data_IF_183310233404
#
_entry.id   IF_183310233404
#
_cell.length_a   1.000
_cell.length_b   1.000
_cell.length_c   1.000
_cell.angle_alpha   90.00
_cell.angle_beta   90.00
_cell.angle_gamma   90.00
#
_symmetry.space_group_name_H-M   'P 1'
#
loop_
_entity.id
_entity.type
_entity.pdbx_description
1 polymer ?
#
# COMPACT_ATOMS: atom_id res chain seq x y z
N UNK A 1 -12.60 12.65 15.81
CA UNK A 1 -12.27 12.92 14.66
C UNK A 1 -12.52 12.23 13.89
N UNK A 2 -12.89 12.12 12.39
CA UNK A 2 -12.56 11.23 11.66
C UNK A 2 -11.77 10.43 10.67
N UNK A 3 -12.03 9.31 11.12
CA UNK A 3 -10.58 8.54 10.83
C UNK A 3 -10.27 8.38 9.54
N UNK A 4 -9.07 8.43 8.73
CA UNK A 4 -8.74 9.31 7.56
C UNK A 4 -8.82 8.06 6.94
N UNK A 5 -9.67 8.33 5.53
CA UNK A 5 -10.09 7.34 4.36
C UNK A 5 -8.62 6.91 4.03
N UNK A 6 -8.36 5.23 3.97
CA UNK A 6 -7.73 4.71 3.67
C UNK A 6 -7.91 3.65 2.19
N UNK A 7 -6.86 3.75 1.56
CA UNK A 7 -7.02 2.93 0.22
C UNK A 7 -6.05 1.81 -0.04
N UNK A 8 -6.32 0.65 -0.15
CA UNK A 8 -5.73 -0.49 -0.79
C UNK A 8 -5.93 -0.63 -1.95
N UNK A 9 -4.57 -0.09 -3.14
CA UNK A 9 -4.89 -0.93 -4.61
C UNK A 9 -4.48 -2.31 -4.50
N UNK A 10 -4.53 -2.90 -5.87
CA UNK A 10 -4.44 -4.19 -6.03
C UNK A 10 -4.94 -4.49 -7.61
N UNK A 11 -3.87 -5.18 -7.97
CA UNK A 11 -4.67 -6.19 -9.46
C UNK A 11 -5.75 -7.24 -8.78
N UNK A 12 -6.80 -7.25 -9.44
CA UNK A 12 -7.85 -8.45 -9.68
C UNK A 12 -7.45 -9.96 -8.78
N UNK A 13 -6.44 -10.20 -9.30
CA UNK A 13 -6.39 -11.84 -8.67
C UNK A 13 -5.40 -11.50 -7.55
N UNK A 14 -5.18 -10.40 -7.09
CA UNK A 14 -4.82 -10.14 -5.50
C UNK A 14 -5.25 -9.62 -4.84
N UNK A 15 -6.33 -9.03 -5.04
CA UNK A 15 -7.58 -8.71 -4.44
C UNK A 15 -8.57 -9.91 -4.15
N UNK A 16 -8.69 -10.95 -4.94
CA UNK A 16 -9.86 -11.99 -4.96
C UNK A 16 -8.63 -12.99 -3.66
N UNK A 17 -7.39 -12.85 -3.44
CA UNK A 17 -6.89 -13.60 -2.17
C UNK A 17 -6.59 -13.24 -1.73
N UNK A 18 -7.12 -11.76 -1.37
CA UNK A 18 -6.70 -11.17 -0.13
C UNK A 18 -8.82 -11.33 0.28
N UNK A 19 -9.52 -11.46 -0.22
CA UNK A 19 -10.77 -11.91 0.10
C UNK A 19 -10.65 -13.01 0.46
N UNK A 20 -10.27 -13.86 0.04
CA UNK A 20 -10.46 -15.77 0.11
C UNK A 20 -9.10 -15.94 1.51
N UNK A 21 -8.39 -15.09 1.42
CA UNK A 21 -6.93 -15.45 2.62
C UNK A 21 -7.49 -14.67 4.10
N UNK A 22 -8.58 -13.88 3.91
CA UNK A 22 -8.94 -12.70 5.33
C UNK A 22 -7.37 -12.19 5.86
N UNK A 23 -6.83 -11.83 4.35
CA UNK A 23 -5.71 -11.29 4.74
C UNK A 23 -4.80 -10.48 3.86
N UNK A 24 -4.25 -9.16 4.11
CA UNK A 24 -3.37 -8.65 3.42
C UNK A 24 -1.51 -8.92 3.19
N UNK A 25 -1.17 -9.02 1.34
CA UNK A 25 -0.02 -9.36 1.53
C UNK A 25 1.10 -8.38 2.29
N UNK A 26 1.50 -8.73 3.23
CA UNK A 26 2.87 -7.36 3.49
C UNK A 26 3.68 -7.56 2.66
N UNK A 27 4.40 -6.46 2.04
CA UNK A 27 5.50 -6.50 1.06
C UNK A 27 6.77 -6.44 2.00
N UNK A 28 7.98 -6.77 1.72
CA UNK A 28 9.43 -7.04 1.99
C UNK A 28 9.28 -5.66 1.46
N UNK A 29 10.81 -5.69 2.27
CA UNK A 29 11.80 -3.75 2.09
C UNK A 29 12.28 -3.67 0.45
N UNK A 30 12.64 -5.20 0.45
CA UNK A 30 13.61 -5.58 -0.93
C UNK A 30 12.51 -5.63 -2.23
N UNK A 31 10.79 -5.38 -1.81
CA UNK A 31 9.74 -5.35 -2.76
C UNK A 31 9.17 -4.22 -2.95
N UNK A 32 9.74 -3.14 -2.26
CA UNK A 32 9.24 -1.64 -2.70
C UNK A 32 9.33 -1.52 -3.99
N UNK A 33 8.70 -0.30 -4.56
CA UNK A 33 8.76 0.08 -6.21
C UNK A 33 9.54 1.01 -6.27
N UNK A 34 10.16 2.16 -5.46
CA UNK A 34 11.23 3.33 -5.22
C UNK A 34 12.60 2.61 -4.41
N UNK A 35 13.40 2.53 -5.56
CA UNK A 35 15.19 2.13 -5.30
C UNK A 35 15.43 2.79 -4.40
N UNK A 36 15.30 4.35 -3.67
CA UNK A 36 15.58 5.06 -2.77
C UNK A 36 14.93 4.79 -1.33
N UNK A 37 14.03 4.07 -1.39
CA UNK A 37 13.48 3.89 0.05
C UNK A 37 14.16 2.72 1.04
N UNK A 38 13.98 3.28 2.30
CA UNK A 38 15.12 2.44 3.08
C UNK A 38 16.47 2.72 3.01
N UNK A 39 17.18 3.65 2.48
CA UNK A 39 18.33 4.00 2.12
C UNK A 39 18.95 5.21 2.58
N UNK A 40 20.17 5.36 3.07
CA UNK A 40 20.69 6.14 3.30
C UNK A 40 21.81 6.43 2.57
N UNK A 41 22.07 7.85 2.03
CA UNK A 41 23.42 8.33 1.68
C UNK A 41 24.18 8.66 2.50
N UNK A 42 25.45 8.69 2.04
CA UNK A 42 26.86 8.95 2.17
C UNK A 42 27.45 10.22 1.73
N UNK A 43 28.13 11.07 2.29
CA UNK A 43 29.07 12.40 1.85
C UNK A 43 30.44 12.11 2.48
N UNK A 44 31.70 12.46 1.86
CA UNK A 44 32.99 12.64 2.01
C UNK A 44 33.63 11.01 1.81
N UNK A 45 32.97 10.93 1.16
CA UNK A 45 33.84 8.78 0.89
C UNK A 45 34.50 9.42 -0.14
N UNK A 46 35.71 8.11 -0.47
CA UNK A 46 36.33 7.97 -1.75
C UNK A 46 35.92 7.19 -2.54
N UNK A 47 36.00 8.08 -3.94
CA UNK A 47 35.46 7.21 -4.73
C UNK A 47 35.04 5.43 -5.26
N UNK A 48 36.32 5.32 -5.16
CA UNK A 48 36.52 3.75 -4.70
C UNK A 48 35.70 2.91 -4.47
N UNK A 49 35.32 3.52 -2.79
CA UNK A 49 34.68 2.80 -1.90
C UNK A 49 32.32 2.77 -2.54
N UNK A 50 32.44 3.54 -3.79
CA UNK A 50 30.88 3.54 -4.38
C UNK A 50 30.41 2.30 -4.50
N UNK A 51 31.06 1.57 -5.11
CA UNK A 51 30.60 0.00 -5.07
C UNK A 51 30.33 -0.51 -3.95
N UNK A 52 30.86 -0.77 -3.10
CA UNK A 52 31.13 -1.31 -1.44
C UNK A 52 30.34 -0.53 -1.08
N UNK A 53 29.89 0.87 -0.64
CA UNK A 53 28.54 1.44 0.15
C UNK A 53 27.24 0.92 -0.54
N UNK A 54 27.20 1.01 -1.62
CA UNK A 54 25.69 0.23 -2.40
C UNK A 54 25.74 -0.77 -1.84
N UNK A 55 26.65 -1.85 -2.00
CA UNK A 55 26.05 -3.34 -1.66
C UNK A 55 26.04 -3.12 -0.06
N UNK A 56 26.94 -2.86 0.77
CA UNK A 56 26.37 -2.47 2.12
C UNK A 56 25.17 -1.54 2.26
N UNK A 57 24.27 -1.28 1.54
CA UNK A 57 23.45 -0.89 2.21
C UNK A 57 22.36 -1.88 1.35
N UNK A 58 22.16 -2.11 0.44
CA UNK A 58 21.51 -3.48 -0.12
C UNK A 58 21.50 -4.68 0.98
N UNK A 59 22.49 -4.94 1.47
CA UNK A 59 22.87 -6.09 2.82
C UNK A 59 22.16 -5.50 3.52
N UNK A 60 22.16 -3.85 4.18
CA UNK A 60 21.34 -3.35 5.81
C UNK A 60 19.65 -3.80 5.12
N UNK A 61 19.29 -3.18 4.22
CA UNK A 61 18.08 -3.21 3.35
C UNK A 61 17.19 -5.04 3.28
N UNK A 62 18.24 -5.45 3.40
CA UNK A 62 18.01 -7.02 3.42
C UNK A 62 17.72 -7.50 4.68
N UNK A 63 18.72 -6.92 5.88
CA UNK A 63 18.73 -7.36 7.43
C UNK A 63 17.44 -6.53 7.97
N UNK A 64 17.23 -5.78 7.70
CA UNK A 64 16.15 -4.68 8.47
C UNK A 64 14.83 -6.01 7.41
N UNK A 65 14.63 -6.17 6.58
CA UNK A 65 13.64 -6.36 5.70
C UNK A 65 13.57 -8.16 6.30
N UNK A 66 14.57 -8.80 6.85
CA UNK A 66 14.17 -9.86 7.25
C UNK A 66 13.23 -10.38 8.42
N UNK A 67 13.18 -8.94 9.38
CA UNK A 67 11.90 -9.11 10.11
C UNK A 67 11.06 -8.34 10.07
N UNK A 68 11.27 -7.07 9.32
CA UNK A 68 10.16 -5.78 9.48
C UNK A 68 9.41 -6.08 7.86
N UNK A 69 8.18 -5.56 7.60
CA UNK A 69 7.69 -5.76 6.40
C UNK A 69 6.54 -4.90 6.33
N UNK A 70 5.86 -4.06 5.47
CA UNK A 70 5.06 -2.91 5.40
C UNK A 70 3.58 -3.03 4.51
N UNK A 71 2.34 -2.56 4.92
CA UNK A 71 1.30 -2.26 4.23
C UNK A 71 1.37 -1.15 4.07
N UNK A 72 1.35 -1.01 2.28
CA UNK A 72 0.86 0.56 1.85
C UNK A 72 -0.28 0.97 1.60
N UNK A 73 -0.96 1.98 2.24
CA UNK A 73 -2.20 2.79 2.15
C UNK A 73 -2.18 4.11 1.39
N UNK A 74 -2.85 4.67 0.25
CA UNK A 74 -2.90 5.86 0.06
C UNK A 74 -4.54 6.47 0.45
N UNK A 75 -4.37 7.63 0.57
CA UNK A 75 -5.18 8.85 1.64
C UNK A 75 -6.18 9.15 0.45
N UNK A 76 -5.99 8.97 -0.72
CA UNK A 76 -6.39 9.12 -2.20
C UNK A 76 -7.11 8.27 -2.64
N UNK A 77 -8.52 8.20 -3.57
CA UNK A 77 -8.65 7.42 -4.43
C UNK A 77 -8.83 7.93 -5.65
N UNK A 78 -8.77 8.46 -5.87
CA UNK A 78 -8.84 10.21 -7.20
C UNK A 78 -7.91 10.06 -7.85
N UNK A 79 -6.64 9.52 -7.53
CA UNK A 79 -5.43 9.54 -8.23
C UNK A 79 -5.10 8.68 -9.75
N UNK A 80 -5.54 8.97 -10.79
CA UNK A 80 -5.19 7.83 -11.98
C UNK A 80 -4.13 7.17 -12.16
N UNK A 81 -3.09 7.71 -11.63
CA UNK A 81 -1.49 7.51 -11.36
C UNK A 81 -2.00 6.36 -10.90
N UNK A 82 -2.22 5.84 -9.68
CA UNK A 82 -2.42 4.93 -8.34
C UNK A 82 -3.35 3.84 -8.99
N UNK A 83 -4.42 3.96 -9.84
CA UNK A 83 -4.93 3.44 -10.50
C UNK A 83 -4.13 2.71 -11.63
N UNK A 84 -3.25 3.41 -12.49
CA UNK A 84 -2.74 2.78 -13.77
C UNK A 84 -1.45 1.73 -13.01
N UNK A 85 -0.82 2.34 -12.26
CA UNK A 85 0.68 1.53 -11.47
C UNK A 85 -0.05 0.37 -10.68
N UNK A 86 -1.38 0.50 -10.01
CA UNK A 86 -1.14 -0.63 -8.60
C UNK A 86 -2.15 -1.29 -9.44
N UNK A 87 -2.88 -1.39 -10.20
CA UNK A 87 -3.99 -2.42 -10.21
C UNK A 87 -4.20 -2.57 -11.73
N UNK A 88 -3.12 -2.63 -12.13
CA UNK A 88 -2.84 -3.74 -13.48
C UNK A 88 -3.53 -2.52 -14.65
N UNK A 89 -2.97 -1.40 -14.85
CA UNK A 89 -4.06 -0.01 -15.95
C UNK A 89 -5.25 -0.21 -15.45
N UNK A 90 -5.77 0.06 -14.21
CA UNK A 90 -7.25 0.30 -13.89
C UNK A 90 -8.27 -0.82 -14.12
N UNK A 91 -7.47 -2.30 -14.27
CA UNK A 91 -8.07 -3.30 -14.00
C UNK A 91 -8.56 -3.70 -12.96
N UNK A 92 -8.03 -3.34 -11.35
CA UNK A 92 -7.67 -4.35 -10.22
C UNK A 92 -8.64 -3.47 -9.63
N UNK A 93 -8.69 -3.65 -8.13
CA UNK A 93 -9.83 -3.43 -7.25
C UNK A 93 -9.12 -2.72 -6.04
N UNK A 94 -9.39 -1.79 -6.00
CA UNK A 94 -8.81 -0.68 -4.42
C UNK A 94 -9.86 -1.03 -3.20
N UNK A 95 -9.64 -1.39 -2.14
CA UNK A 95 -10.36 -1.67 -0.92
C UNK A 95 -10.06 -0.33 -0.15
N UNK A 96 -11.47 0.14 0.11
CA UNK A 96 -11.48 1.57 1.46
C UNK A 96 -11.26 0.76 2.52
N UNK A 97 -10.14 1.05 3.65
CA UNK A 97 -10.43 -0.15 5.06
C UNK A 97 -10.98 1.08 6.18
N UNK A 98 -11.23 0.78 7.06
CA UNK A 98 -11.41 1.19 8.71
C UNK A 98 -10.26 0.54 9.59
N UNK A 99 -9.12 1.50 9.86
CA UNK A 99 -8.29 1.27 10.55
C UNK A 99 -8.62 1.07 11.87
N UNK A 100 -10.08 2.21 12.19
CA UNK A 100 -10.38 2.78 13.53
C UNK A 100 -11.00 1.17 14.13
N UNK A 101 -11.19 -0.06 13.99
CA UNK A 101 -11.45 -0.85 14.58
C UNK A 101 -10.95 -1.23 15.67
N UNK A 102 -9.16 -1.25 15.44
CA UNK A 102 -8.04 -1.60 15.62
C UNK A 102 -7.46 -0.79 16.72
N UNK A 103 -6.79 -0.33 17.70
CA UNK A 103 -6.19 0.51 18.47
C UNK A 103 -4.72 0.46 18.20
N UNK A 104 -4.14 -0.92 17.87
CA UNK A 104 -3.02 -1.02 17.48
C UNK A 104 -2.61 -0.52 16.34
N UNK A 105 -3.13 -1.11 15.14
CA UNK A 105 -3.21 -0.65 13.94
C UNK A 105 -3.10 0.70 14.02
N UNK A 106 -4.21 1.56 14.87
CA UNK A 106 -3.72 2.82 14.56
C UNK A 106 -2.55 3.39 15.17
N UNK A 107 -2.06 2.69 16.09
CA UNK A 107 -0.88 3.84 16.66
C UNK A 107 0.54 3.18 15.40
N UNK A 108 -0.11 2.07 14.75
CA UNK A 108 1.03 1.13 14.06
C UNK A 108 1.06 2.05 12.75
N UNK A 109 0.35 2.64 12.36
CA UNK A 109 0.18 3.93 11.01
C UNK A 109 1.44 4.75 10.96
N UNK A 110 1.78 5.23 9.68
CA UNK A 110 2.36 6.53 9.47
C UNK A 110 2.90 7.03 8.33
N UNK A 111 2.09 8.14 8.34
CA UNK A 111 2.12 9.04 7.39
C UNK A 111 3.41 8.98 6.71
N UNK A 112 3.39 9.01 5.59
CA UNK A 112 4.88 9.27 5.20
C UNK A 112 5.14 11.16 4.54
N UNK A 113 6.35 11.58 4.50
CA UNK A 113 6.74 12.81 4.83
C UNK A 113 7.93 13.02 3.37
N UNK A 114 7.25 13.60 2.53
CA UNK A 114 7.89 13.93 1.48
C UNK A 114 8.72 15.21 0.92
N UNK A 115 8.34 16.28 1.96
CA UNK A 115 9.18 17.14 2.31
C UNK A 115 10.50 17.00 2.90
N UNK A 116 10.64 15.98 3.65
CA UNK A 116 12.19 15.61 3.95
C UNK A 116 13.19 15.51 3.00
N UNK A 117 14.11 16.19 2.97
CA UNK A 117 15.27 15.80 2.48
C UNK A 117 15.84 14.29 2.24
N UNK A 118 16.50 13.69 1.42
CA UNK A 118 17.35 12.00 1.86
C UNK A 118 18.35 12.06 3.26
N UNK A 119 17.95 11.24 3.76
CA UNK A 119 19.01 11.18 4.84
C UNK A 119 20.60 11.16 4.03
N UNK A 120 21.46 12.16 4.64
CA UNK A 120 22.83 11.57 4.14
C UNK A 120 23.27 11.74 5.40
N UNK A 121 24.48 10.91 5.57
CA UNK A 121 25.47 10.70 6.65
C UNK A 121 27.14 11.48 6.04
N UNK A 122 27.39 11.58 7.03
CA UNK A 122 29.34 12.02 6.87
C UNK A 122 30.06 10.25 7.10
N UNK A 123 30.76 10.10 5.91
CA UNK A 123 30.70 8.62 6.24
C UNK A 123 31.94 8.19 6.96
N UNK A 124 32.62 8.84 7.66
CA UNK A 124 33.58 8.63 8.31
C UNK A 124 32.70 8.44 10.25
N UNK A 125 31.38 9.08 9.94
CA UNK A 125 30.62 8.86 11.39
C UNK A 125 29.51 7.65 11.34
N UNK A 126 29.67 6.97 9.97
CA UNK A 126 28.66 5.73 9.82
C UNK A 126 29.35 4.73 10.10
N UNK A 127 30.88 4.77 10.41
CA UNK A 127 31.61 3.73 10.81
C UNK A 127 31.63 3.57 12.54
N UNK A 128 31.57 4.37 12.89
CA UNK A 128 31.56 5.00 14.65
C UNK A 128 30.10 5.19 15.80
N UNK A 129 29.01 4.95 14.43
CA UNK A 129 27.86 5.19 15.45
C UNK A 129 27.43 4.07 15.81
N UNK A 130 26.87 3.55 17.21
CA UNK A 130 26.30 2.79 18.07
C UNK A 130 24.72 1.84 17.55
N UNK A 131 24.79 1.38 18.14
CA UNK A 131 23.03 0.57 17.85
C UNK A 131 21.84 1.14 17.69
N UNK A 132 21.90 2.11 19.26
CA UNK A 132 20.94 3.42 19.22
C UNK A 132 20.60 4.51 18.09
N UNK A 133 21.50 4.90 17.76
CA UNK A 133 21.75 5.82 16.48
C UNK A 133 21.27 5.24 15.27
N UNK A 134 21.98 3.94 14.79
CA UNK A 134 21.59 2.78 14.11
C UNK A 134 19.16 2.88 14.30
N UNK A 135 19.57 2.55 15.28
CA UNK A 135 17.64 2.28 15.23
C UNK A 135 17.28 3.10 15.51
N UNK A 136 17.31 4.73 15.54
CA UNK A 136 16.36 5.80 15.73
C UNK A 136 16.64 6.30 13.70
N UNK A 137 17.81 5.69 13.33
CA UNK A 137 18.19 6.27 11.91
C UNK A 137 16.47 5.23 11.30
N UNK A 138 16.64 4.00 11.69
CA UNK A 138 15.71 2.83 10.74
C UNK A 138 13.89 3.30 11.24
N UNK A 139 14.00 3.85 12.21
CA UNK A 139 12.75 4.57 12.90
C UNK A 139 12.25 5.48 11.62
N UNK A 140 13.40 6.55 11.30
CA UNK A 140 12.83 7.29 10.43
C UNK A 140 12.95 7.29 8.81
N UNK A 141 13.57 5.96 8.77
CA UNK A 141 13.37 6.05 7.12
C UNK A 141 12.06 5.50 6.54
N UNK A 142 11.66 5.00 7.15
CA UNK A 142 9.84 4.36 6.74
C UNK A 142 9.02 5.57 6.66
N UNK A 143 9.53 6.69 6.99
CA UNK A 143 8.51 7.67 6.97
C UNK A 143 8.85 8.42 6.15
N UNK A 144 10.13 8.16 5.26
CA UNK A 144 10.56 9.26 4.20
C UNK A 144 10.15 8.43 2.67
N UNK A 145 9.83 9.47 1.91
CA UNK A 145 9.65 9.10 0.44
C UNK A 145 10.56 10.63 -0.66
N UNK A 146 10.77 10.26 -2.06
CA UNK A 146 11.22 10.78 -2.71
C UNK A 146 9.51 12.24 -3.25
N UNK A 147 10.06 13.20 -3.03
CA UNK A 147 8.93 13.88 -3.27
C UNK A 147 8.50 13.64 -4.72
N UNK A 148 8.58 13.06 -5.99
CA UNK A 148 8.05 12.28 -6.95
C UNK A 148 6.89 11.17 -6.73
N UNK A 149 6.67 11.24 -5.87
CA UNK A 149 6.30 9.88 -4.85
C UNK A 149 4.21 10.60 -4.43
N UNK A 150 4.68 11.91 -4.37
CA UNK A 150 3.91 12.59 -3.31
C UNK A 150 2.30 12.37 -3.62
N UNK A 151 1.94 12.23 -5.58
CA UNK A 151 0.73 12.01 -5.78
C UNK A 151 0.16 10.59 -4.54
N UNK A 152 1.28 9.81 -4.18
CA UNK A 152 0.61 8.20 -3.71
C UNK A 152 -0.05 8.54 -2.22
N UNK A 153 0.34 10.15 -1.68
CA UNK A 153 -0.62 10.24 -0.30
C UNK A 153 -0.30 9.21 0.84
N UNK A 154 0.81 8.74 0.87
CA UNK A 154 0.67 7.23 1.37
C UNK A 154 0.66 7.04 2.79
N UNK A 155 0.02 6.03 3.24
CA UNK A 155 0.26 6.12 5.11
C UNK A 155 0.75 4.26 5.06
N UNK A 156 1.69 3.80 5.53
CA UNK A 156 2.42 2.69 6.04
C UNK A 156 1.80 1.84 7.14
N UNK A 157 1.57 0.86 7.51
CA UNK A 157 1.74 0.15 8.24
C UNK A 157 2.53 -0.65 8.64
N UNK A 158 3.62 -0.71 9.59
CA UNK A 158 4.51 -1.66 9.67
C UNK A 158 4.41 -2.74 10.59
N UNK A 159 5.27 -3.75 10.17
CA UNK A 159 4.85 -4.82 10.79
C UNK A 159 6.12 -5.90 10.92
N UNK A 160 6.14 -6.47 12.50
CA UNK A 160 7.03 -7.56 12.55
C UNK A 160 6.43 -8.26 11.78
N UNK A 161 7.12 -8.71 10.75
CA UNK A 161 6.90 -10.31 9.93
C UNK A 161 6.93 -11.89 10.94
N UNK A 162 7.25 -11.55 11.79
CA UNK A 162 7.42 -12.65 13.21
C UNK A 162 5.87 -13.09 13.38
N UNK A 163 5.01 -11.90 13.46
CA UNK A 163 3.96 -11.74 13.66
C UNK A 163 2.38 -12.04 12.48
N UNK A 164 3.37 -12.37 11.58
CA UNK A 164 2.83 -12.69 10.23
C UNK A 164 2.33 -14.56 10.00
N UNK A 165 1.52 -14.47 9.13
CA UNK A 165 1.27 -15.98 8.40
C UNK A 165 2.24 -16.41 7.20
N UNK A 166 3.52 -17.07 7.32
CA UNK A 166 4.49 -17.51 6.13
C UNK A 166 3.36 -17.86 5.58
N UNK A 167 3.62 -17.65 3.84
CA UNK A 167 2.53 -18.33 2.79
C UNK A 167 3.40 -18.32 1.42
N UNK A 168 3.54 -18.94 0.71
CA UNK A 168 4.48 -19.60 -0.44
C UNK A 168 5.48 -18.39 -0.32
N UNK A 169 6.39 -18.10 0.35
CA UNK A 169 7.52 -17.50 0.51
C UNK A 169 7.39 -15.53 0.39
N UNK A 170 6.17 -15.87 1.22
CA UNK A 170 5.57 -14.12 1.25
C UNK A 170 5.02 -14.55 2.52
N UNK A 171 4.66 -12.93 2.99
CA UNK A 171 4.02 -13.01 4.80
C UNK A 171 2.81 -12.67 4.55
N UNK A 172 1.67 -12.77 5.18
CA UNK A 172 0.08 -12.78 4.95
C UNK A 172 -0.28 -12.23 6.48
N UNK A 173 -0.56 -10.90 6.69
CA UNK A 173 -1.21 -9.91 8.15
C UNK A 173 -2.51 -10.50 8.19
N UNK A 174 -3.10 -11.82 9.01
CA UNK A 174 -4.10 -11.92 9.13
C UNK A 174 -5.24 -12.09 10.18
N UNK A 175 -4.92 -10.71 11.12
CA UNK A 175 -5.58 -10.30 11.98
C UNK A 175 -6.84 -9.83 11.18
N UNK A 176 -7.02 -9.22 10.07
CA UNK A 176 -8.27 -8.57 9.26
C UNK A 176 -9.49 -8.81 9.90
N UNK A 177 -10.22 -7.84 10.95
CA UNK A 177 -11.56 -8.45 10.92
C UNK A 177 -12.27 -8.18 9.78
N UNK A 178 -13.92 -8.41 10.15
CA UNK A 178 -14.70 -8.57 9.01
C UNK A 178 -15.11 -7.34 8.29
N UNK A 179 -15.33 -6.43 9.46
CA UNK A 179 -15.28 -4.77 9.14
C UNK A 179 -14.53 -4.13 8.61
N UNK A 180 -13.17 -4.18 8.60
CA UNK A 180 -11.95 -3.77 8.50
C UNK A 180 -12.41 -2.96 6.30
N UNK A 181 -12.60 -4.06 5.85
CA UNK A 181 -12.79 -3.80 4.47
C UNK A 181 -14.55 -3.05 4.05
N UNK A 182 -14.30 -1.77 4.40
CA UNK A 182 -15.62 -0.99 4.08
C UNK A 182 -16.34 -1.09 3.08
N UNK A 183 -15.15 -1.07 1.52
CA UNK A 183 -15.55 -0.57 0.22
C UNK A 183 -15.01 -1.80 -0.48
N UNK A 184 -15.28 -2.45 -1.68
CA UNK A 184 -14.29 -3.16 -2.52
C UNK A 184 -14.54 -1.68 -4.11
N UNK A 185 -13.65 -1.23 -4.74
CA UNK A 185 -13.89 0.05 -5.65
C UNK A 185 -13.44 -1.31 -7.04
N UNK A 186 -14.07 -1.60 -7.81
CA UNK A 186 -13.58 -2.07 -9.45
C UNK A 186 -13.77 -0.73 -10.27
N UNK A 187 -12.09 -1.59 -10.76
CA UNK A 187 -11.49 -0.73 -11.83
C UNK A 187 -12.28 -0.15 -12.79
N UNK A 188 -12.42 0.66 -13.79
CA UNK A 188 -13.44 0.76 -14.73
C UNK A 188 -12.72 0.04 -15.74
N UNK A 189 -11.91 -0.54 -15.68
CA UNK A 189 -11.46 -1.23 -17.16
C UNK A 189 -11.56 -3.16 -16.19
N UNK A 190 -11.59 -3.15 -15.30
CA UNK A 190 -11.74 -4.46 -14.65
C UNK A 190 -12.82 -5.36 -15.30
N UNK A 191 -12.25 -6.47 -15.44
CA UNK A 191 -13.05 -7.62 -16.27
C UNK A 191 -14.10 -8.33 -15.09
N UNK A 192 -13.90 -8.39 -13.72
CA UNK A 192 -14.43 -8.67 -12.47
C UNK A 192 -15.55 -8.09 -12.06
N UNK A 193 -16.80 -9.33 -12.82
CA UNK A 193 -18.20 -9.10 -12.38
C UNK A 193 -18.39 -8.44 -10.69
N UNK A 194 -19.46 -7.42 -10.66
CA UNK A 194 -19.96 -7.14 -9.53
C UNK A 194 -20.60 -8.35 -8.99
N UNK A 195 -21.50 -8.77 -9.31
CA UNK A 195 -21.85 -10.57 -8.83
C UNK A 195 -20.95 -11.55 -8.48
N UNK A 196 -19.81 -11.79 -9.08
CA UNK A 196 -18.79 -12.63 -8.65
C UNK A 196 -17.95 -11.97 -7.61
N UNK A 197 -17.80 -10.93 -7.06
CA UNK A 197 -16.83 -9.58 -6.27
C UNK A 197 -17.80 -10.27 -4.55
N UNK A 198 -19.26 -9.74 -5.10
CA UNK A 198 -19.90 -9.64 -3.73
C UNK A 198 -20.05 -11.36 -3.65
N UNK A 199 -20.35 -12.20 -4.48
CA UNK A 199 -20.31 -13.77 -4.26
C UNK A 199 -18.61 -13.79 -3.17
N UNK A 200 -17.83 -13.64 -3.71
CA UNK A 200 -16.59 -13.93 -3.52
C UNK A 200 -16.51 -13.33 -1.49
N UNK A 201 -16.69 -11.62 -1.95
CA UNK A 201 -17.09 -11.33 -0.40
C UNK A 201 -17.91 -11.75 0.81
N UNK A 202 -19.39 -12.35 0.47
CA UNK A 202 -20.47 -12.92 1.75
C UNK A 202 -19.75 -14.54 1.85
N UNK A 203 -19.33 -15.13 0.99
CA UNK A 203 -18.42 -16.48 1.37
C UNK A 203 -16.86 -16.28 2.22
N UNK A 204 -16.73 -15.13 2.15
CA UNK A 204 -15.45 -14.84 3.10
C UNK A 204 -16.00 -13.84 4.42
N UNK A 205 -16.78 -13.96 4.79
CA UNK A 205 -16.90 -13.03 5.85
C UNK A 205 -17.18 -11.73 5.46
N UNK A 206 -17.69 -11.04 4.34
CA UNK A 206 -17.27 -9.37 4.43
C UNK A 206 -18.47 -8.86 3.33
N UNK A 207 -19.47 -9.26 4.12
CA UNK A 207 -21.32 -9.02 3.92
C UNK A 207 -21.19 -7.91 3.81
N UNK A 208 -20.69 -6.82 4.94
CA UNK A 208 -20.90 -5.66 5.17
C UNK A 208 -20.29 -4.88 4.03
N UNK A 209 -19.15 -5.17 3.09
CA UNK A 209 -18.60 -4.53 2.25
C UNK A 209 -19.31 -3.76 1.25
N UNK A 210 -19.42 -2.73 0.62
CA UNK A 210 -20.26 -2.17 -0.42
C UNK A 210 -19.47 -1.85 -1.36
N UNK A 211 -20.20 -2.12 -2.67
CA UNK A 211 -19.52 -2.18 -3.93
C UNK A 211 -19.65 -1.03 -4.46
N UNK A 212 -18.52 -0.46 -5.47
CA UNK A 212 -18.53 0.59 -5.59
C UNK A 212 -17.64 0.43 -6.99
N UNK A 213 -18.20 1.07 -8.30
CA UNK A 213 -17.11 1.07 -9.61
C UNK A 213 -16.48 2.73 -9.33
N UNK A 214 -15.09 2.39 -10.34
CA UNK A 214 -14.59 3.56 -10.38
C UNK A 214 -15.03 4.10 -11.97
N UNK A 215 -15.26 5.12 -12.17
CA UNK A 215 -15.41 6.02 -13.46
C UNK A 215 -14.22 7.33 -13.90
N UNK A 216 -13.95 7.83 -14.76
CA UNK A 216 -13.53 8.87 -15.44
C UNK A 216 -14.39 10.05 -15.08
N UNK A 217 -14.04 10.89 -14.71
CA UNK A 217 -14.46 12.10 -14.35
C UNK A 217 -14.74 13.19 -15.85
N UNK A 218 -15.98 13.27 -16.10
CA UNK A 218 -16.22 14.38 -17.32
C UNK A 218 -15.46 15.58 -17.50
N UNK A 219 -14.94 16.11 -16.49
CA UNK A 219 -14.69 17.21 -15.47
C UNK A 219 -13.40 18.08 -15.38
N UNK A 220 -12.68 16.67 -14.76
CA UNK A 220 -11.84 16.45 -14.35
C UNK A 220 -10.54 15.76 -14.78
N UNK A 221 -9.01 15.11 -14.44
CA UNK A 221 -8.35 14.50 -14.72
C UNK A 221 -8.38 13.68 -13.47
N UNK A 222 -9.52 13.04 -12.83
CA UNK A 222 -9.42 12.63 -11.50
C UNK A 222 -10.77 11.00 -11.92
N UNK A 223 -10.42 10.37 -11.00
CA UNK A 223 -11.20 8.98 -11.06
C UNK A 223 -12.55 9.01 -10.09
N UNK A 224 -13.56 9.17 -10.40
CA UNK A 224 -14.75 9.01 -9.39
C UNK A 224 -15.56 8.04 -8.91
N UNK A 225 -16.47 7.92 -8.49
CA UNK A 225 -17.19 6.38 -7.69
C UNK A 225 -18.48 6.77 -8.02
N UNK A 226 -18.64 5.60 -8.18
CA UNK A 226 -20.51 5.23 -8.97
C UNK A 226 -20.78 3.79 -7.73
N UNK A 227 -21.66 4.29 -7.20
CA UNK A 227 -22.13 3.29 -6.61
C UNK A 227 -23.40 2.31 -7.61
N UNK A 228 -22.98 1.04 -6.76
CA UNK A 228 -23.43 -0.15 -7.37
C UNK A 228 -24.88 0.24 -6.51
N UNK A 229 -26.05 0.61 -7.74
CA UNK A 229 -27.39 0.19 -6.78
C UNK A 229 -27.50 -1.30 -7.16
N UNK A 230 -28.24 -1.87 -5.83
CA UNK A 230 -28.66 -3.15 -5.73
C UNK A 230 -30.26 -3.33 -6.23
N UNK A 231 -30.41 -2.22 -7.60
CA UNK A 231 -31.37 -1.76 -8.56
C UNK A 231 -31.83 -2.06 -9.40
N UNK A 232 -32.29 -3.53 -9.80
CA UNK A 232 -33.17 -4.49 -11.01
C UNK A 232 -32.22 -3.64 -12.42
N UNK A 233 -32.14 -5.09 -13.11
CA UNK A 233 -31.37 -5.43 -14.30
C UNK A 233 -32.47 -4.63 -15.52
N UNK A 234 -33.86 -4.02 -14.48
CA UNK A 234 -34.69 -3.55 -16.35
C UNK A 234 -34.30 -2.15 -16.37
N UNK A 235 -33.49 -1.44 -16.28
CA UNK A 235 -32.89 0.20 -17.20
C UNK A 235 -31.58 0.04 -17.68
N UNK A 236 -31.51 -0.87 -18.42
CA UNK A 236 -30.80 -0.35 -19.94
C UNK A 236 -31.72 -0.09 -20.86
N UNK A 237 -31.82 1.19 -20.60
CA UNK A 237 -32.89 2.06 -21.51
C UNK A 237 -31.44 2.33 -23.18
N UNK A 238 -31.45 1.24 -24.73
CA UNK A 238 -30.38 1.92 -25.08
C UNK A 238 -30.06 2.98 -25.41
N UNK A 239 -28.67 3.01 -25.47
CA UNK A 239 -28.82 4.42 -26.63
C UNK A 239 -28.73 4.35 -28.27
N UNK A 240 -30.45 5.46 -28.46
CA UNK A 240 -30.33 5.60 -29.61
C UNK A 240 -30.11 6.39 -30.36
N UNK A 241 -29.28 5.77 -31.75
CA UNK A 241 -27.86 6.49 -32.32
C UNK A 241 -28.81 7.71 -33.23
#
# INVERSE_FOLDING_TARGET
MNSPELYRYLRDEAAIKTIEARAFRVSRLTELNDPFEWRIGFEGYPPELEEVLEKQMDGFVEMVGQNMGIICFSKTIKDPILWSQYTNVHRGIAFKVNVSIDSQLVSDLHDVDYDKPPIVIPFQRYSQMSISELGELIKNLHKQKSESWRYEQECRFVIDLKTCKPSGGSFLWDKMPPAFITHAIIGFRSSVSELYLRRALDLNGFQHTQILKAKRSLKTYEIELEGTTNSDPAVWRGWKG
#
